data_IF_727185000796
#
_entry.id   IF_727185000796
#
_cell.length_a   1.000
_cell.length_b   1.000
_cell.length_c   1.000
_cell.angle_alpha   90.00
_cell.angle_beta   90.00
_cell.angle_gamma   90.00
#
_symmetry.space_group_name_H-M   'P 1'
#
loop_
_entity.id
_entity.type
_entity.pdbx_description
1 polymer ?
#
# COMPACT_ATOMS: atom_id res chain seq x y z
N UNK A 1 -28.95 27.06 -16.18
CA UNK A 1 -28.61 26.31 -15.21
C UNK A 1 -27.39 25.16 -15.81
N UNK A 2 -25.92 25.69 -15.31
CA UNK A 2 -24.64 24.77 -15.60
C UNK A 2 -24.46 24.11 -14.37
N UNK A 3 -24.90 22.71 -14.53
CA UNK A 3 -24.14 21.60 -13.36
C UNK A 3 -22.73 21.54 -13.39
N UNK A 4 -22.35 22.58 -12.95
CA UNK A 4 -20.60 22.84 -12.29
C UNK A 4 -20.83 21.41 -11.19
N UNK A 5 -20.55 20.20 -11.87
CA UNK A 5 -19.76 19.18 -11.02
C UNK A 5 -18.43 19.91 -10.44
N UNK A 6 -18.80 20.46 -9.31
CA UNK A 6 -17.35 21.22 -8.56
C UNK A 6 -16.24 20.37 -8.76
N UNK A 7 -15.39 19.53 -9.55
CA UNK A 7 -14.51 19.03 -9.64
C UNK A 7 -13.12 19.20 -9.09
N UNK A 8 -12.42 19.80 -8.22
CA UNK A 8 -11.24 19.88 -7.55
C UNK A 8 -10.27 19.51 -8.04
N UNK A 9 -9.63 20.10 -9.48
CA UNK A 9 -8.37 19.48 -10.50
C UNK A 9 -7.43 18.68 -9.55
N UNK A 10 -6.93 19.93 -8.87
CA UNK A 10 -5.66 19.46 -7.99
C UNK A 10 -6.07 17.84 -7.09
N UNK A 11 -7.16 18.03 -6.27
CA UNK A 11 -7.13 16.71 -5.66
C UNK A 11 -7.58 15.42 -6.77
N UNK A 12 -7.84 15.58 -7.67
CA UNK A 12 -8.55 14.62 -8.93
C UNK A 12 -7.48 14.09 -9.19
N UNK A 13 -6.14 15.58 -9.68
CA UNK A 13 -4.73 14.43 -10.27
C UNK A 13 -4.59 14.18 -9.10
N UNK A 14 -4.07 14.82 -7.91
CA UNK A 14 -3.54 13.88 -7.14
C UNK A 14 -4.23 12.23 -6.74
N UNK A 15 -5.11 12.07 -6.91
CA UNK A 15 -5.80 11.08 -6.35
C UNK A 15 -5.83 9.96 -7.53
N UNK A 16 -5.32 10.24 -9.09
CA UNK A 16 -4.56 9.42 -9.89
C UNK A 16 -3.84 8.48 -9.60
N UNK A 17 -2.56 9.04 -8.92
CA UNK A 17 -1.66 8.50 -8.45
C UNK A 17 -2.11 7.14 -7.32
N UNK A 18 -2.79 7.24 -6.51
CA UNK A 18 -3.81 6.70 -6.01
C UNK A 18 -4.59 5.88 -6.21
N UNK A 19 -4.77 5.91 -7.44
CA UNK A 19 -5.84 4.78 -8.67
C UNK A 19 -4.62 4.06 -8.76
N UNK A 20 -4.30 4.38 -9.59
CA UNK A 20 -3.01 3.80 -10.29
C UNK A 20 -1.97 2.51 -9.29
N UNK A 21 -1.36 3.66 -8.08
CA UNK A 21 -0.82 2.49 -7.19
C UNK A 21 -1.74 1.32 -6.48
N UNK A 22 -2.91 1.66 -5.93
CA UNK A 22 -3.71 1.05 -5.85
C UNK A 22 -3.91 -0.22 -6.74
N UNK A 23 -4.07 0.47 -7.53
CA UNK A 23 -4.39 -1.29 -8.53
C UNK A 23 -3.32 -2.29 -8.53
N UNK A 24 -2.22 -1.74 -9.26
CA UNK A 24 -1.04 -2.35 -9.14
C UNK A 24 -0.61 -2.83 -7.57
N UNK A 25 -0.59 -2.11 -6.72
CA UNK A 25 0.08 -2.59 -5.27
C UNK A 25 -1.27 -4.31 -4.62
N UNK A 26 -2.22 -4.05 -5.08
CA UNK A 26 -3.38 -4.82 -5.02
C UNK A 26 -3.08 -6.03 -5.25
N UNK A 27 -2.93 -5.95 -6.98
CA UNK A 27 -2.21 -7.32 -7.71
C UNK A 27 -1.17 -7.89 -7.13
N UNK A 28 -0.80 -6.98 -6.79
CA UNK A 28 0.89 -7.60 -6.70
C UNK A 28 0.83 -8.05 -5.46
N UNK A 29 0.73 -7.60 -4.13
CA UNK A 29 0.92 -8.13 -2.99
C UNK A 29 -0.38 -9.69 -3.26
N UNK A 30 -1.35 -9.42 -3.33
CA UNK A 30 -2.47 -10.32 -3.50
C UNK A 30 -1.92 -11.92 -4.61
N UNK A 31 -1.22 -11.65 -5.37
CA UNK A 31 -0.83 -13.09 -6.83
C UNK A 31 0.67 -13.07 -6.59
N UNK A 32 1.59 -12.35 -6.20
CA UNK A 32 2.90 -12.64 -6.28
C UNK A 32 3.51 -14.47 -5.42
N UNK A 33 3.40 -14.26 -4.03
CA UNK A 33 3.56 -15.00 -3.75
C UNK A 33 2.93 -16.51 -4.22
N UNK A 34 1.70 -16.61 -4.73
CA UNK A 34 0.88 -17.63 -5.39
C UNK A 34 1.54 -17.97 -6.78
N UNK A 35 2.23 -16.87 -7.25
CA UNK A 35 2.84 -16.91 -8.80
C UNK A 35 3.98 -17.92 -8.38
N UNK A 36 5.41 -17.39 -7.68
CA UNK A 36 6.45 -18.27 -7.56
C UNK A 36 6.55 -19.63 -6.77
N UNK A 37 5.19 -19.76 -5.87
CA UNK A 37 4.71 -21.38 -5.12
C UNK A 37 4.32 -22.10 -5.90
N UNK A 38 3.31 -21.55 -6.58
CA UNK A 38 2.46 -22.75 -7.43
C UNK A 38 3.03 -22.58 -9.05
N UNK A 39 3.46 -21.46 -9.82
CA UNK A 39 3.52 -21.50 -11.33
C UNK A 39 5.35 -21.86 -11.56
N UNK A 40 5.84 -21.16 -10.92
CA UNK A 40 7.43 -21.17 -10.95
C UNK A 40 7.87 -22.01 -9.86
N UNK A 41 6.99 -22.56 -8.81
CA UNK A 41 7.94 -23.88 -8.49
C UNK A 41 9.24 -23.34 -7.38
N UNK A 42 9.51 -22.42 -6.78
CA UNK A 42 10.57 -21.73 -6.35
C UNK A 42 10.53 -22.86 -5.00
N UNK A 43 11.51 -23.07 -4.92
CA UNK A 43 12.34 -23.58 -3.68
C UNK A 43 12.50 -23.22 -2.12
N UNK A 44 11.72 -23.72 -1.01
CA UNK A 44 11.49 -23.10 -0.46
C UNK A 44 12.63 -22.35 0.63
N UNK A 45 13.52 -22.94 0.30
CA UNK A 45 15.42 -22.61 0.68
C UNK A 45 15.62 -20.91 -0.30
N UNK A 46 15.05 -21.31 -1.26
CA UNK A 46 15.15 -19.78 -2.44
C UNK A 46 14.40 -18.55 -2.16
N UNK A 47 13.16 -19.22 -1.50
CA UNK A 47 11.80 -18.33 -1.21
C UNK A 47 12.21 -17.44 0.13
N UNK A 48 12.60 -18.18 1.35
CA UNK A 48 13.01 -17.47 2.35
C UNK A 48 15.00 -16.47 2.14
N UNK A 49 15.97 -16.88 1.10
CA UNK A 49 16.38 -16.04 0.76
C UNK A 49 16.08 -15.02 0.35
N UNK A 50 15.29 -14.68 -0.44
CA UNK A 50 15.00 -13.62 -1.21
C UNK A 50 14.00 -12.64 -0.14
N UNK A 51 13.18 -13.59 0.97
CA UNK A 51 12.64 -12.86 1.57
C UNK A 51 13.24 -12.51 2.58
N UNK A 52 14.66 -12.82 2.99
CA UNK A 52 15.77 -11.72 3.84
C UNK A 52 16.41 -10.84 3.21
N UNK A 53 16.79 -11.05 1.96
CA UNK A 53 17.44 -10.00 1.41
C UNK A 53 16.01 -8.77 1.00
N UNK A 54 14.74 -8.85 0.77
CA UNK A 54 14.18 -7.64 0.46
C UNK A 54 13.41 -7.13 1.89
N UNK A 55 13.76 -7.89 2.76
CA UNK A 55 13.61 -7.01 4.26
C UNK A 55 14.68 -6.22 4.50
N UNK A 56 15.84 -6.79 4.57
CA UNK A 56 17.54 -5.49 4.58
C UNK A 56 17.17 -4.63 3.16
N UNK A 57 16.48 -4.93 2.19
CA UNK A 57 16.49 -3.80 1.18
C UNK A 57 15.86 -2.66 1.72
N UNK A 58 14.18 -3.16 1.77
CA UNK A 58 13.04 -2.67 2.66
C UNK A 58 13.81 -1.10 3.71
N UNK A 59 14.07 -2.00 4.74
CA UNK A 59 14.91 -0.96 5.67
C UNK A 59 16.08 0.15 5.33
N UNK A 60 16.69 -0.57 4.16
CA UNK A 60 17.73 0.29 3.64
C UNK A 60 16.71 1.36 2.48
N UNK A 61 15.51 1.16 2.27
CA UNK A 61 15.23 1.81 0.72
C UNK A 61 14.53 2.89 1.27
N UNK A 62 13.99 2.56 2.48
CA UNK A 62 12.57 4.01 3.06
C UNK A 62 13.68 4.98 3.25
N UNK A 63 14.83 4.93 4.23
CA UNK A 63 14.98 6.05 4.48
C UNK A 63 16.22 6.63 3.57
N UNK A 64 16.46 5.78 2.98
CA UNK A 64 17.55 6.36 1.17
C UNK A 64 16.68 7.11 0.22
N UNK A 65 15.64 6.51 0.30
CA UNK A 65 14.58 7.58 -1.22
C UNK A 65 13.88 9.05 -0.40
N UNK A 66 13.86 8.33 0.53
CA UNK A 66 13.64 10.00 2.00
C UNK A 66 14.38 11.21 1.76
N UNK A 67 15.32 10.80 2.03
CA UNK A 67 16.83 11.71 2.20
C UNK A 67 16.54 12.16 0.59
N UNK A 68 16.78 11.38 -0.66
CA UNK A 68 17.63 11.35 -1.33
C UNK A 68 16.33 12.52 -2.24
N UNK A 69 15.02 12.11 -1.81
CA UNK A 69 13.89 13.09 -2.34
C UNK A 69 13.86 14.17 -2.08
N UNK A 70 14.39 14.69 -0.94
CA UNK A 70 14.31 15.89 0.09
C UNK A 70 15.46 17.01 0.02
N UNK A 71 16.83 16.50 0.07
CA UNK A 71 17.91 17.12 -0.33
C UNK A 71 18.49 16.92 -1.70
N UNK A 72 17.88 16.05 -2.80
CA UNK A 72 18.37 16.61 -4.20
C UNK A 72 18.31 17.73 -4.73
N UNK A 73 19.03 18.57 -5.41
CA UNK A 73 19.16 19.61 -6.10
C UNK A 73 18.24 19.74 -7.59
N UNK A 74 18.66 18.01 -7.93
CA UNK A 74 18.11 17.58 -9.62
C UNK A 74 16.67 18.09 -9.77
N UNK A 75 16.03 18.96 -10.16
CA UNK A 75 14.83 19.31 -10.76
C UNK A 75 13.61 18.06 -10.49
N UNK A 76 14.47 16.77 -11.06
CA UNK A 76 13.47 15.87 -11.30
C UNK A 76 12.91 15.36 -9.63
N UNK A 77 14.10 15.09 -9.11
CA UNK A 77 13.57 14.99 -7.40
C UNK A 77 13.47 15.99 -7.02
N UNK A 78 13.63 17.29 -6.60
CA UNK A 78 13.01 18.25 -6.31
C UNK A 78 12.06 18.28 -6.27
N UNK A 79 11.05 18.59 -7.46
CA UNK A 79 10.02 18.74 -7.64
C UNK A 79 8.76 17.69 -7.54
N UNK A 80 8.01 17.29 -6.71
CA UNK A 80 7.59 15.89 -6.44
C UNK A 80 6.85 15.22 -7.28
N UNK A 81 5.68 16.18 -8.49
CA UNK A 81 5.31 16.06 -8.91
C UNK A 81 6.24 15.55 -10.24
N UNK A 82 7.17 15.86 -10.84
CA UNK A 82 8.24 15.40 -11.26
C UNK A 82 8.91 14.18 -11.30
N UNK A 83 8.59 13.60 -10.00
CA UNK A 83 9.51 12.19 -9.53
C UNK A 83 8.20 11.18 -9.25
N UNK A 84 6.92 11.76 -9.33
CA UNK A 84 6.03 10.76 -9.96
C UNK A 84 5.83 10.46 -11.14
N UNK A 85 5.91 11.54 -12.50
CA UNK A 85 5.80 11.62 -13.66
C UNK A 85 6.90 10.51 -14.22
N UNK A 86 8.10 10.88 -14.03
CA UNK A 86 8.89 9.88 -14.61
C UNK A 86 9.07 8.44 -13.65
N UNK A 87 9.07 8.19 -12.21
CA UNK A 87 9.10 7.05 -12.10
C UNK A 87 7.72 6.39 -12.25
N UNK A 88 6.56 6.96 -12.85
CA UNK A 88 5.84 5.50 -12.41
C UNK A 88 5.67 4.86 -13.94
N UNK A 89 6.37 5.03 -15.29
CA UNK A 89 6.75 3.86 -16.18
C UNK A 89 7.52 2.90 -15.64
N UNK A 90 8.54 3.16 -14.74
CA UNK A 90 9.27 2.49 -14.16
C UNK A 90 8.72 1.62 -13.20
N UNK A 91 8.12 2.20 -12.32
CA UNK A 91 7.41 1.42 -10.99
C UNK A 91 6.41 0.32 -11.82
N UNK A 92 5.45 0.37 -13.19
CA UNK A 92 4.93 0.02 -14.33
C UNK A 92 5.53 -1.19 -14.54
N UNK A 93 6.85 -1.10 -15.20
CA UNK A 93 7.51 -1.87 -15.46
C UNK A 93 7.78 -3.12 -14.53
N UNK A 94 8.51 -2.42 -13.07
CA UNK A 94 8.52 -3.39 -12.30
C UNK A 94 7.57 -3.87 -11.45
N UNK A 95 6.14 -3.56 -12.05
CA UNK A 95 5.62 -4.42 -11.53
C UNK A 95 5.10 -5.95 -12.56
N UNK A 96 5.49 -5.24 -13.71
CA UNK A 96 5.38 -6.62 -14.89
C UNK A 96 6.44 -7.27 -14.49
N UNK A 97 7.08 -7.23 -14.20
CA UNK A 97 8.54 -8.17 -13.98
C UNK A 97 8.26 -9.61 -13.54
N UNK A 98 7.60 -9.56 -12.39
CA UNK A 98 7.60 -10.84 -11.88
C UNK A 98 6.22 -11.77 -12.20
N UNK A 99 5.48 -11.12 -13.17
CA UNK A 99 4.80 -11.83 -14.46
C UNK A 99 4.91 -11.97 -15.28
N UNK A 100 5.93 -12.10 -15.62
CA UNK A 100 6.87 -12.87 -16.96
C UNK A 100 7.97 -13.76 -16.42
N UNK A 101 7.82 -14.93 -16.92
CA UNK A 101 8.92 -15.84 -15.99
C UNK A 101 10.60 -15.77 -17.00
N UNK A 102 11.81 -15.22 -16.76
CA UNK A 102 12.99 -15.15 -17.61
C UNK A 102 13.27 -16.79 -18.38
N UNK A 103 12.49 -17.88 -17.97
CA UNK A 103 12.78 -18.83 -18.59
C UNK A 103 11.96 -19.36 -18.05
N UNK A 104 11.96 -21.32 -19.08
CA UNK A 104 10.97 -21.99 -18.43
C UNK A 104 11.76 -22.57 -16.98
N UNK A 105 11.44 -22.21 -15.79
CA UNK A 105 12.08 -23.22 -14.79
C UNK A 105 11.52 -24.54 -14.38
N UNK A 106 12.90 -25.08 -13.94
CA UNK A 106 12.71 -26.53 -13.43
C UNK A 106 12.17 -26.40 -11.93
N UNK A 107 11.68 -27.39 -11.53
CA UNK A 107 11.18 -27.11 -9.87
C UNK A 107 12.56 -26.89 -8.88
N UNK A 108 12.64 -25.91 -8.25
CA UNK A 108 13.47 -25.70 -7.41
C UNK A 108 14.74 -24.99 -8.13
N UNK A 109 14.65 -24.38 -9.10
CA UNK A 109 15.77 -23.81 -9.60
C UNK A 109 16.12 -22.19 -8.91
N UNK A 110 17.14 -22.26 -8.99
CA UNK A 110 17.42 -21.04 -7.90
C UNK A 110 17.70 -19.95 -8.46
N UNK A 111 17.38 -19.74 -9.78
CA UNK A 111 17.10 -18.70 -10.75
C UNK A 111 15.68 -18.01 -10.47
N UNK A 112 14.71 -19.01 -10.09
CA UNK A 112 13.27 -18.40 -9.78
C UNK A 112 13.23 -17.66 -8.30
N UNK A 113 14.67 -18.06 -7.42
CA UNK A 113 14.51 -17.16 -6.16
C UNK A 113 15.29 -16.12 -6.15
N UNK A 114 15.93 -15.77 -7.15
CA UNK A 114 16.60 -14.78 -7.68
C UNK A 114 15.71 -13.74 -8.93
N UNK A 115 15.04 -13.92 -9.44
CA UNK A 115 13.66 -13.49 -10.21
C UNK A 115 12.51 -13.06 -9.33
N UNK A 116 12.27 -13.52 -8.18
CA UNK A 116 11.49 -12.86 -6.83
C UNK A 116 12.21 -12.08 -6.19
N UNK A 117 13.57 -11.99 -5.61
CA UNK A 117 14.60 -11.27 -5.66
C UNK A 117 14.50 -10.20 -5.84
N UNK A 118 14.81 -9.87 -6.84
CA UNK A 118 15.04 -8.70 -8.03
C UNK A 118 13.73 -8.00 -8.04
N UNK A 119 12.60 -8.74 -8.36
CA UNK A 119 11.33 -9.01 -9.03
C UNK A 119 10.59 -7.53 -7.19
N UNK A 120 10.93 -8.13 -5.92
CA UNK A 120 10.65 -7.65 -4.90
C UNK A 120 11.40 -6.24 -4.83
N UNK A 121 12.71 -6.23 -4.90
CA UNK A 121 13.57 -4.88 -4.60
C UNK A 121 13.29 -3.99 -5.53
N UNK A 122 13.10 -3.97 -6.51
CA UNK A 122 13.01 -3.12 -7.96
C UNK A 122 11.28 -2.35 -7.16
N UNK A 123 10.30 -3.72 -7.48
CA UNK A 123 8.86 -2.73 -7.24
C UNK A 123 9.04 -2.00 -5.75
N UNK A 124 9.21 -2.67 -4.33
CA UNK A 124 9.48 -2.07 -3.40
C UNK A 124 10.35 -0.48 -3.46
N UNK A 125 11.16 -0.09 -4.14
CA UNK A 125 12.02 0.66 -4.67
C UNK A 125 11.30 1.46 -4.84
N UNK A 126 10.82 1.45 -6.30
CA UNK A 126 9.81 2.10 -7.04
C UNK A 126 8.57 2.58 -6.37
N UNK A 127 8.06 1.85 -5.71
CA UNK A 127 6.32 1.89 -4.90
C UNK A 127 7.58 3.14 -3.77
N UNK A 128 8.38 2.94 -3.07
CA UNK A 128 8.72 3.80 -1.97
C UNK A 128 8.75 4.98 -2.84
N UNK A 129 9.82 5.29 -3.67
CA UNK A 129 10.46 6.31 -4.78
C UNK A 129 9.11 7.01 -4.85
N UNK A 130 7.53 6.68 -5.73
CA UNK A 130 6.46 7.30 -5.97
C UNK A 130 5.73 7.53 -4.45
N UNK A 131 5.46 6.67 -3.78
CA UNK A 131 4.52 7.10 -2.97
C UNK A 131 5.53 7.87 -1.67
N UNK A 132 6.50 8.42 -1.52
CA UNK A 132 7.36 9.55 -0.66
C UNK A 132 6.73 10.84 -1.58
N UNK A 133 6.99 10.84 -3.00
CA UNK A 133 6.88 12.21 -3.52
C UNK A 133 4.76 12.64 -3.62
N UNK A 134 4.34 11.11 -3.40
CA UNK A 134 3.09 11.16 -3.55
C UNK A 134 2.55 11.72 -1.72
N UNK A 135 3.30 11.88 -0.67
CA UNK A 135 2.83 11.99 0.49
C UNK A 135 3.57 13.46 0.66
N UNK A 136 4.63 13.57 -0.30
CA UNK A 136 5.01 15.26 -0.09
C UNK A 136 3.98 15.83 -0.79
N UNK A 137 3.21 15.66 -1.72
CA UNK A 137 2.37 16.35 -2.71
C UNK A 137 1.17 16.18 -1.96
N UNK A 138 0.93 15.67 -1.26
CA UNK A 138 -0.15 15.59 -0.56
C UNK A 138 -0.34 17.05 0.46
N UNK A 139 0.99 17.30 1.00
CA UNK A 139 1.27 18.09 1.60
C UNK A 139 1.21 19.43 1.84
N UNK A 140 2.03 19.48 0.05
CA UNK A 140 1.68 20.67 -0.67
C UNK A 140 0.31 21.26 -1.09
N UNK A 141 -0.62 20.33 -1.47
CA UNK A 141 -1.91 20.34 -1.64
C UNK A 141 -2.95 20.83 -0.91
N UNK A 142 -2.49 20.27 0.16
CA UNK A 142 -3.99 20.56 1.55
C UNK A 142 -3.81 21.41 2.98
N UNK A 143 -2.89 22.65 2.32
CA UNK A 143 -2.56 23.57 2.93
C UNK A 143 -3.98 24.22 3.63
N UNK A 144 -4.99 24.17 3.33
CA UNK A 144 -6.00 24.68 3.50
C UNK A 144 -7.23 23.89 4.05
N UNK A 145 -7.94 23.71 5.83
CA UNK A 145 -8.25 22.78 6.04
C UNK A 145 -9.92 22.01 5.12
N UNK A 146 -10.45 22.83 4.63
CA UNK A 146 -11.27 22.45 3.59
C UNK A 146 -10.78 21.50 2.00
N UNK A 147 -9.56 22.17 1.48
CA UNK A 147 -9.00 21.14 0.75
C UNK A 147 -8.34 19.89 1.09
N UNK A 148 -8.21 19.81 2.30
CA UNK A 148 -7.42 18.57 2.81
C UNK A 148 -8.94 17.34 3.13
N UNK A 149 -9.79 17.67 3.56
CA UNK A 149 -10.86 16.86 3.76
C UNK A 149 -11.53 16.70 1.77
N UNK A 150 -11.25 17.41 1.13
CA UNK A 150 -11.86 17.06 -0.05
C UNK A 150 -11.12 16.14 -0.91
N UNK A 151 -9.80 16.62 -0.60
CA UNK A 151 -8.81 15.59 -1.18
C UNK A 151 -8.55 14.04 -0.31
N UNK A 152 -8.96 14.18 0.79
CA UNK A 152 -8.92 12.51 1.58
C UNK A 152 -10.35 12.03 0.71
N UNK A 153 -11.34 12.66 0.60
CA UNK A 153 -12.52 11.69 -0.18
C UNK A 153 -12.03 11.47 -2.06
N UNK A 154 -11.83 12.01 -2.38
CA UNK A 154 -11.71 11.98 -3.55
C UNK A 154 -10.04 10.43 -4.04
N UNK A 155 -9.35 10.69 -2.67
CA UNK A 155 -8.38 9.52 -2.43
C UNK A 155 -8.95 8.48 -2.24
N UNK A 156 -9.83 8.61 -1.60
CA UNK A 156 -10.73 7.33 -0.63
C UNK A 156 -11.56 6.50 -1.99
N UNK A 157 -11.70 7.15 -2.92
CA UNK A 157 -12.67 7.10 -4.26
C UNK A 157 -11.79 6.12 -4.99
N UNK A 158 -10.46 6.57 -5.26
CA UNK A 158 -9.44 6.31 -5.74
C UNK A 158 -9.02 5.01 -5.39
N UNK A 159 -9.00 4.84 -3.88
CA UNK A 159 -8.28 3.48 -3.38
C UNK A 159 -9.14 2.48 -3.72
N UNK A 160 -11.15 2.97 -3.35
CA UNK A 160 -11.27 2.14 -3.62
C UNK A 160 -11.63 1.95 -5.18
N UNK A 161 -11.70 2.03 -5.85
CA UNK A 161 -11.87 2.08 -7.44
C UNK A 161 -10.49 0.88 -7.67
N UNK A 162 -9.02 1.61 -7.11
CA UNK A 162 -7.62 0.25 -7.25
C UNK A 162 -7.69 -0.81 -6.93
N UNK A 163 -8.28 -0.92 -5.56
CA UNK A 163 -8.78 -2.42 -5.06
C UNK A 163 -9.40 -3.38 -5.49
N UNK A 164 -10.31 -2.48 -6.27
CA UNK A 164 -11.40 -3.40 -7.31
C UNK A 164 -10.51 -4.35 -8.60
N UNK A 165 -9.50 -3.79 -8.74
CA UNK A 165 -8.71 -4.28 -9.94
C UNK A 165 -8.33 -5.59 -9.36
N UNK A 166 -8.47 -6.04 -8.18
CA UNK A 166 -8.59 -7.77 -8.16
C UNK A 166 -9.83 -8.28 -8.22
N UNK A 167 -10.30 -7.98 -7.91
CA UNK A 167 -12.04 -8.34 -8.93
C UNK A 167 -11.69 -8.74 -9.77
N UNK A 168 -11.74 -7.74 -10.90
CA UNK A 168 -11.59 -7.54 -12.23
C UNK A 168 -10.66 -8.72 -12.73
N UNK A 169 -9.04 -8.64 -11.62
CA UNK A 169 -8.44 -9.89 -12.13
C UNK A 169 -8.31 -10.71 -12.29
N UNK A 170 -9.48 -11.41 -10.99
CA UNK A 170 -9.54 -12.59 -10.85
C UNK A 170 -10.29 -12.78 -11.82
N UNK A 171 -11.66 -12.34 -11.84
CA UNK A 171 -12.80 -12.53 -13.01
C UNK A 171 -12.28 -12.83 -14.57
N UNK A 172 -11.46 -11.79 -14.53
CA UNK A 172 -10.77 -12.30 -16.20
C UNK A 172 -9.83 -13.22 -16.52
N UNK A 173 -8.89 -13.81 -15.47
CA UNK A 173 -7.63 -14.58 -15.14
C UNK A 173 -8.17 -16.00 -14.56
N UNK A 174 -9.17 -15.86 -14.01
CA UNK A 174 -10.35 -17.29 -13.57
C UNK A 174 -9.11 -17.54 -12.01
N UNK A 175 -9.00 -16.66 -11.27
CA UNK A 175 -7.63 -16.36 -10.33
C UNK A 175 -6.36 -17.02 -10.85
N UNK A 176 -5.61 -16.48 -11.75
CA UNK A 176 -4.35 -17.04 -12.16
C UNK A 176 -4.35 -18.46 -12.95
N UNK A 177 -5.62 -18.90 -13.26
CA UNK A 177 -6.00 -20.50 -13.97
C UNK A 177 -5.48 -20.52 -15.25
N UNK A 178 -6.12 -19.10 -16.19
CA UNK A 178 -5.69 -18.62 -17.03
C UNK A 178 -4.41 -17.48 -17.17
N UNK A 179 -2.82 -18.22 -17.79
CA UNK A 179 -2.40 -17.22 -17.17
C UNK A 179 -1.85 -16.63 -17.95
N UNK A 180 -2.45 -17.05 -19.38
CA UNK A 180 -2.25 -15.51 -20.35
C UNK A 180 -3.34 -14.38 -20.57
N UNK A 181 -4.92 -14.69 -19.89
CA UNK A 181 -5.41 -13.80 -19.57
C UNK A 181 -5.09 -12.87 -18.27
N UNK A 182 -4.49 -13.72 -17.28
CA UNK A 182 -3.75 -12.75 -16.10
C UNK A 182 -2.65 -11.88 -16.91
N UNK A 183 -1.58 -12.83 -17.56
CA UNK A 183 -0.58 -11.26 -18.26
C UNK A 183 -1.02 -10.83 -19.06
N UNK A 184 -2.20 -10.85 -19.83
CA UNK A 184 -2.64 -9.70 -20.98
C UNK A 184 -3.50 -8.11 -19.55
N UNK A 185 -3.92 -9.06 -18.65
CA UNK A 185 -4.77 -7.96 -17.56
C UNK A 185 -4.13 -7.28 -17.07
N UNK A 186 -2.62 -7.44 -16.74
CA UNK A 186 -1.17 -6.99 -15.79
C UNK A 186 -0.84 -6.00 -16.17
N UNK A 187 -0.27 -6.41 -18.07
CA UNK A 187 -0.47 -5.57 -18.94
C UNK A 187 -1.04 -3.61 -19.05
N UNK A 188 -2.52 -4.22 -19.32
CA UNK A 188 -3.37 -3.43 -19.27
C UNK A 188 -3.52 -2.62 -17.83
N UNK A 189 -3.48 -3.34 -16.64
CA UNK A 189 -3.09 -2.10 -15.39
C UNK A 189 -1.79 -1.50 -15.35
N UNK A 190 -0.74 -1.94 -15.89
CA UNK A 190 0.19 -1.70 -15.81
C UNK A 190 0.02 -0.15 -16.85
N UNK A 191 -0.31 -0.22 -18.11
CA UNK A 191 -0.34 0.76 -18.86
C UNK A 191 -1.33 1.91 -18.39
N UNK A 192 -2.74 1.84 -17.82
CA UNK A 192 -3.57 2.17 -17.16
C UNK A 192 -3.16 3.02 -15.68
N UNK A 193 -2.48 2.35 -14.84
CA UNK A 193 -1.93 3.42 -13.65
C UNK A 193 -0.41 3.87 -14.60
N UNK A 194 -0.09 3.80 -15.26
CA UNK A 194 1.18 4.82 -16.04
C UNK A 194 0.66 6.04 -16.08
N UNK A 195 -1.12 5.75 -16.89
CA UNK A 195 -1.48 7.08 -17.60
C UNK A 195 -2.17 7.75 -16.27
N UNK A 196 -2.98 6.69 -15.72
CA UNK A 196 -2.97 7.61 -14.29
C UNK A 196 -2.11 8.65 -13.43
N UNK A 197 -1.00 7.77 -13.13
CA UNK A 197 0.01 8.89 -12.48
C UNK A 197 0.59 9.71 -13.15
N UNK A 198 1.14 9.90 -14.76
CA UNK A 198 1.56 10.77 -15.94
C UNK A 198 -0.05 11.34 -15.63
N UNK A 199 -0.89 11.67 -15.15
CA UNK A 199 -2.12 12.73 -15.22
C UNK A 199 -1.42 13.59 -13.94
N UNK A 200 -1.71 12.77 -12.73
CA UNK A 200 -0.94 13.39 -11.74
C UNK A 200 0.64 14.49 -11.69
N UNK A 201 1.32 13.60 -12.56
CA UNK A 201 2.41 14.27 -13.13
C UNK A 201 2.40 15.39 -13.89
N UNK A 202 1.33 15.35 -14.57
CA UNK A 202 0.95 16.98 -15.65
C UNK A 202 0.43 17.91 -15.09
N UNK A 203 -0.92 17.52 -14.60
CA UNK A 203 -2.14 18.42 -13.60
C UNK A 203 -2.05 18.60 -11.87
N UNK A 204 -0.92 18.29 -11.29
CA UNK A 204 -0.81 17.96 -9.97
C UNK A 204 0.08 19.11 -9.68
N UNK A 205 -0.05 20.58 -10.30
CA UNK A 205 0.54 21.58 -9.84
C UNK A 205 0.28 22.48 -8.76
N UNK A 206 0.94 22.40 -7.99
CA UNK A 206 1.36 23.13 -6.48
C UNK A 206 1.14 24.59 -6.69
N UNK A 207 0.56 25.29 -5.37
CA UNK A 207 1.25 26.49 -5.41
C UNK A 207 2.37 26.84 -4.93
N UNK A 208 3.21 25.82 -4.71
CA UNK A 208 5.01 26.23 -4.09
C UNK A 208 5.29 26.18 -5.75
N UNK A 209 4.91 25.55 -6.20
CA UNK A 209 5.66 25.21 -7.92
C UNK A 209 5.71 26.51 -8.46
N UNK A 210 4.46 27.54 -8.41
CA UNK A 210 4.05 28.86 -8.33
C UNK A 210 5.36 29.87 -7.87
N UNK A 211 5.34 29.62 -6.71
CA UNK A 211 6.31 30.37 -6.04
C UNK A 211 7.46 30.23 -6.24
N UNK A 212 8.43 29.13 -6.61
CA UNK A 212 9.33 29.28 -6.61
C UNK A 212 9.91 29.76 -8.25
N UNK A 213 9.05 30.18 -8.76
CA UNK A 213 9.85 31.09 -9.81
C UNK A 213 10.90 32.29 -9.37
N UNK A 214 11.64 32.52 -9.67
CA UNK A 214 13.09 33.42 -9.04
C UNK A 214 13.06 34.25 -8.40
N UNK A 215 12.78 34.77 -7.15
CA UNK A 215 13.06 35.54 -6.35
C UNK A 215 14.64 34.95 -6.21
N UNK A 216 15.18 35.65 -6.49
CA UNK A 216 16.53 35.78 -6.05
C UNK A 216 16.87 35.98 -4.60
N UNK A 217 16.54 35.00 -3.57
CA UNK A 217 16.93 35.17 -1.98
C UNK A 217 17.60 34.62 -1.61
N UNK A 218 18.95 35.26 -1.41
CA UNK A 218 20.21 34.24 -1.02
C UNK A 218 19.99 34.05 1.02
N UNK A 219 18.85 33.72 1.07
CA UNK A 219 18.76 32.88 2.46
C UNK A 219 19.81 31.71 2.51
N UNK A 220 20.12 31.50 3.44
CA UNK A 220 21.49 30.33 4.28
C UNK A 220 20.70 29.19 3.99
N UNK A 221 20.97 28.42 3.60
CA UNK A 221 20.94 27.02 3.58
C UNK A 221 20.77 26.48 4.90
N UNK A 222 19.11 26.47 5.01
CA UNK A 222 19.09 25.72 6.50
C UNK A 222 19.91 24.71 7.11
N UNK A 223 20.36 24.40 8.18
CA UNK A 223 21.45 23.03 8.80
C UNK A 223 21.26 22.09 7.96
N UNK A 224 22.26 21.51 7.23
CA UNK A 224 22.51 19.90 6.79
C UNK A 224 21.96 19.59 8.37
N UNK A 225 20.81 18.36 8.36
CA UNK A 225 20.54 18.36 9.33
C UNK A 225 21.51 17.01 10.09
N UNK A 226 22.56 17.45 11.00
CA UNK A 226 23.86 16.99 11.48
C UNK A 226 23.72 15.29 11.69
N UNK A 227 24.06 14.01 11.42
CA UNK A 227 23.72 12.83 11.73
C UNK A 227 23.94 12.54 13.16
N UNK A 228 24.42 13.29 14.04
CA UNK A 228 24.65 13.71 15.36
C UNK A 228 23.27 13.90 16.05
N UNK A 229 22.28 14.87 15.34
CA UNK A 229 21.12 15.45 15.70
C UNK A 229 20.18 13.91 15.34
N UNK A 230 20.07 13.35 14.08
CA UNK A 230 19.34 12.26 13.51
C UNK A 230 19.52 11.44 14.96
N UNK A 231 20.98 10.95 15.58
CA UNK A 231 21.55 9.54 16.20
C UNK A 231 20.37 10.27 17.64
N UNK A 232 20.44 11.47 17.90
CA UNK A 232 20.32 11.87 19.19
C UNK A 232 18.71 11.94 19.15
N UNK A 233 18.27 12.24 18.03
CA UNK A 233 16.30 12.47 17.93
C UNK A 233 15.99 10.68 17.66
N UNK A 234 16.61 9.85 17.27
CA UNK A 234 16.49 8.39 17.22
C UNK A 234 16.43 8.21 18.47
N UNK A 235 17.30 8.13 19.39
CA UNK A 235 17.22 7.59 20.83
C UNK A 235 16.59 8.09 21.57
N UNK A 236 15.64 9.39 21.26
CA UNK A 236 14.91 9.87 22.15
C UNK A 236 13.12 9.13 21.74
N UNK A 237 13.12 8.84 20.47
CA UNK A 237 12.25 8.11 19.58
C UNK A 237 11.90 6.64 20.32
N UNK A 238 12.87 6.17 20.46
CA UNK A 238 13.08 4.67 20.82
C UNK A 238 13.14 4.57 22.35
N UNK A 239 12.94 5.72 23.21
CA UNK A 239 12.91 5.87 24.62
C UNK A 239 11.70 6.01 25.11
N UNK A 240 10.73 6.54 24.21
CA UNK A 240 9.40 6.78 24.70
C UNK A 240 8.47 5.34 24.91
N UNK A 241 7.90 5.21 25.81
CA UNK A 241 7.02 3.45 25.97
C UNK A 241 5.46 3.95 25.11
N UNK A 242 5.49 5.03 25.00
CA UNK A 242 4.20 4.93 24.03
C UNK A 242 4.36 4.74 22.70
N UNK A 243 6.02 5.35 22.31
CA UNK A 243 5.81 4.84 20.83
C UNK A 243 6.40 3.31 20.87
N UNK A 244 7.32 3.39 21.76
CA UNK A 244 7.38 1.17 21.70
C UNK A 244 6.15 0.81 21.86
N UNK A 245 5.27 0.77 22.59
CA UNK A 245 4.07 0.06 22.69
C UNK A 245 3.28 0.21 21.44
N UNK A 246 3.35 1.03 20.83
CA UNK A 246 2.74 1.44 19.62
C UNK A 246 3.43 0.47 18.16
N UNK A 247 4.67 0.58 18.22
CA UNK A 247 5.34 0.08 16.95
C UNK A 247 5.31 -1.15 17.46
N UNK A 248 5.82 -1.93 18.59
CA UNK A 248 5.18 -3.31 18.83
C UNK A 248 3.63 -3.71 18.49
N UNK A 249 2.84 -3.17 18.94
CA UNK A 249 1.38 -3.23 18.01
C UNK A 249 1.60 -3.30 16.80
N UNK A 250 1.69 -2.50 15.77
CA UNK A 250 1.81 -2.47 14.22
C UNK A 250 2.92 -3.29 13.96
N UNK A 251 3.32 -3.76 14.18
CA UNK A 251 4.45 -4.95 13.73
C UNK A 251 2.95 -6.44 13.77
N UNK A 252 2.40 -6.31 14.71
CA UNK A 252 1.68 -7.74 14.65
C UNK A 252 0.62 -7.52 13.69
N UNK A 253 0.34 -6.15 13.82
CA UNK A 253 -0.85 -5.49 12.56
C UNK A 253 -0.26 -5.83 11.53
N UNK A 254 0.71 -5.14 10.77
CA UNK A 254 1.91 -5.03 9.27
C UNK A 254 1.83 -6.75 9.31
N UNK A 255 2.09 -7.14 10.45
CA UNK A 255 2.46 -8.94 9.82
C UNK A 255 0.92 -9.51 9.48
N UNK A 256 0.25 -9.55 10.33
CA UNK A 256 -1.39 -10.12 9.90
C UNK A 256 -1.97 -9.83 8.87
N UNK A 257 -1.70 -8.03 8.36
CA UNK A 257 -2.24 -7.77 7.13
C UNK A 257 -1.14 -7.84 5.84
N UNK A 258 0.21 -7.96 6.14
CA UNK A 258 0.86 -8.82 5.21
C UNK A 258 0.76 -10.52 4.86
N UNK A 259 0.59 -10.88 5.62
CA UNK A 259 -0.27 -12.45 6.15
C UNK A 259 -1.33 -12.89 4.87
N UNK A 260 -2.29 -12.00 5.77
CA UNK A 260 -3.71 -12.45 4.56
C UNK A 260 -3.70 -11.60 3.19
N UNK A 261 -2.77 -10.45 2.62
CA UNK A 261 -2.59 -10.09 1.04
C UNK A 261 -1.66 -11.17 0.68
N UNK A 262 -1.19 -11.41 1.23
CA UNK A 262 -0.19 -12.02 0.41
C UNK A 262 -0.54 -14.15 0.54
N UNK A 263 -1.35 -14.64 1.50
CA UNK A 263 -1.36 -15.78 1.12
C UNK A 263 -2.39 -16.48 1.26
N UNK A 264 -3.66 -15.38 1.39
CA UNK A 264 -5.27 -15.69 1.53
C UNK A 264 -5.83 -16.20 0.42
N UNK A 265 -5.14 -16.20 -0.76
CA UNK A 265 -5.70 -17.07 -2.15
C UNK A 265 -5.31 -18.39 -1.92
N UNK A 266 -3.85 -18.67 -1.67
CA UNK A 266 -3.22 -20.13 -1.27
C UNK A 266 -4.03 -20.74 -0.38
N UNK A 267 -4.20 -20.25 0.90
CA UNK A 267 -5.31 -20.90 1.95
C UNK A 267 -6.67 -20.84 1.36
N UNK A 268 -7.32 -20.39 0.58
CA UNK A 268 -8.47 -20.33 -0.01
C UNK A 268 -8.12 -21.70 -0.53
N UNK A 269 -7.30 -21.56 -1.38
CA UNK A 269 -6.83 -22.76 -2.52
C UNK A 269 -6.53 -24.31 -2.09
N UNK A 270 -6.14 -24.11 -0.31
CA UNK A 270 -5.79 -25.38 -0.43
C UNK A 270 -6.77 -25.80 0.89
N UNK A 271 -7.67 -24.78 1.76
CA UNK A 271 -8.70 -25.43 2.60
C UNK A 271 -9.84 -25.27 1.83
N UNK A 272 -10.02 -25.25 0.66
CA UNK A 272 -11.50 -24.50 0.15
C UNK A 272 -11.90 -25.60 -1.02
N UNK A 273 -12.08 -26.96 -0.77
CA UNK A 273 -12.72 -27.54 -2.52
C UNK A 273 -13.46 -26.56 -3.63
N UNK A 274 -12.33 -26.64 -5.01
CA UNK A 274 -13.17 -26.21 -6.11
C UNK A 274 -14.59 -26.40 -6.40
N UNK A 275 -15.05 -27.79 -5.94
CA UNK A 275 -16.00 -28.23 -5.94
C UNK A 275 -17.06 -27.22 -5.02
N UNK A 276 -16.89 -26.77 -4.23
CA UNK A 276 -17.80 -26.27 -2.79
C UNK A 276 -17.87 -24.61 -3.26
N UNK A 277 -17.02 -23.66 -4.07
CA UNK A 277 -16.93 -22.73 -4.17
C UNK A 277 -16.45 -22.68 -5.78
N UNK A 278 -17.46 -22.29 -6.73
CA UNK A 278 -16.78 -21.90 -7.83
C UNK A 278 -15.89 -20.48 -8.00
N UNK A 279 -15.00 -20.64 -9.10
CA UNK A 279 -13.77 -19.69 -9.21
C UNK A 279 -14.57 -18.08 -9.12
N UNK A 280 -15.69 -17.76 -9.37
CA UNK A 280 -15.99 -16.96 -9.69
C UNK A 280 -16.74 -16.03 -8.24
N UNK A 281 -17.14 -17.02 -7.25
CA UNK A 281 -17.38 -16.47 -5.91
C UNK A 281 -16.37 -16.76 -5.55
N UNK A 282 -15.60 -17.22 -5.53
CA UNK A 282 -13.97 -16.66 -5.03
C UNK A 282 -13.56 -15.58 -5.42
N UNK A 283 -13.50 -15.02 -6.85
CA UNK A 283 -12.91 -13.73 -7.38
C UNK A 283 -13.90 -12.95 -6.41
N UNK A 284 -15.20 -12.84 -5.66
CA UNK A 284 -15.95 -12.09 -5.39
C UNK A 284 -15.37 -11.86 -4.10
N UNK A 285 -15.33 -12.94 -3.40
CA UNK A 285 -14.66 -13.47 -2.06
C UNK A 285 -13.29 -11.82 -1.70
N UNK A 286 -12.31 -12.86 -2.71
CA UNK A 286 -11.04 -12.10 -2.64
C UNK A 286 -11.17 -10.82 -2.96
N UNK A 287 -12.68 -10.08 -3.98
CA UNK A 287 -12.31 -9.01 -4.28
C UNK A 287 -12.73 -8.07 -3.14
N UNK A 288 -13.91 -8.81 -2.40
CA UNK A 288 -14.84 -8.31 -1.25
C UNK A 288 -14.27 -7.71 -0.17
N UNK A 289 -12.62 -8.01 0.14
CA UNK A 289 -11.52 -8.68 1.45
C UNK A 289 -10.36 -7.10 1.01
N UNK A 290 -10.69 -6.47 -0.29
CA UNK A 290 -10.46 -5.43 -0.46
C UNK A 290 -10.44 -4.25 -0.68
N UNK A 291 -12.31 -4.35 -1.08
CA UNK A 291 -13.20 -3.71 -1.48
C UNK A 291 -14.00 -2.65 -0.12
N UNK A 292 -14.02 -3.96 0.41
CA UNK A 292 -14.67 -3.39 1.96
C UNK A 292 -14.26 -2.63 2.77
N UNK A 293 -13.03 -2.62 2.89
CA UNK A 293 -11.98 -2.25 4.07
C UNK A 293 -12.45 -0.79 3.58
N UNK A 294 -12.50 -0.28 2.30
CA UNK A 294 -12.58 0.84 2.20
C UNK A 294 -13.81 1.51 2.45
N UNK A 295 -15.12 0.88 2.40
CA UNK A 295 -16.42 1.59 2.44
C UNK A 295 -16.24 1.17 4.37
N UNK A 296 -15.70 0.71 4.71
CA UNK A 296 -15.61 0.72 6.07
C UNK A 296 -14.88 1.80 6.39
N UNK A 297 -13.74 2.20 6.15
CA UNK A 297 -13.00 3.22 6.38
C UNK A 297 -14.29 4.65 6.49
N UNK A 298 -14.79 4.42 5.48
CA UNK A 298 -15.56 5.98 5.18
C UNK A 298 -16.71 6.55 6.19
N UNK A 299 -17.39 4.87 6.70
CA UNK A 299 -18.55 4.73 7.24
C UNK A 299 -17.99 4.96 9.04
N UNK A 300 -16.52 4.90 9.13
CA UNK A 300 -16.47 4.60 10.39
C UNK A 300 -16.17 6.26 11.14
N UNK A 301 -15.98 7.08 10.14
CA UNK A 301 -15.70 8.49 10.77
C UNK A 301 -16.63 8.91 11.59
N UNK A 302 -18.09 8.09 11.64
CA UNK A 302 -19.10 8.79 12.44
C UNK A 302 -19.02 7.70 13.87
N UNK A 303 -18.12 6.49 13.74
CA UNK A 303 -17.88 5.95 14.63
C UNK A 303 -16.80 6.64 15.82
N UNK A 304 -15.68 7.51 15.02
CA UNK A 304 -14.70 7.71 15.40
C UNK A 304 -15.17 8.81 16.21
N UNK A 305 -15.86 9.77 15.62
CA UNK A 305 -16.31 11.15 16.71
C UNK A 305 -17.42 10.93 17.84
N UNK A 306 -17.90 9.61 18.27
CA UNK A 306 -18.84 9.38 19.10
C UNK A 306 -18.00 8.37 19.88
N UNK A 307 -16.76 7.37 19.78
CA UNK A 307 -16.37 6.49 20.54
C UNK A 307 -15.13 6.60 20.83
N UNK A 308 -14.58 7.23 19.55
CA UNK A 308 -13.30 7.76 19.76
C UNK A 308 -12.18 6.12 18.95
N UNK A 309 -11.33 6.50 17.80
CA UNK A 309 -10.46 5.67 17.43
C UNK A 309 -9.75 4.13 17.93
N UNK A 310 -9.10 4.87 19.45
CA UNK A 310 -8.67 3.76 19.94
C UNK A 310 -9.65 2.99 20.86
N UNK A 311 -10.62 3.01 20.98
CA UNK A 311 -11.81 2.12 21.12
C UNK A 311 -12.30 1.18 20.04
N UNK A 312 -12.21 2.21 18.74
CA UNK A 312 -12.38 0.86 17.81
C UNK A 312 -11.91 -0.09 17.22
N UNK A 313 -10.53 0.69 17.29
CA UNK A 313 -9.16 -0.11 16.68
C UNK A 313 -9.37 -1.49 18.31
N UNK A 314 -9.56 -1.20 19.43
CA UNK A 314 -9.93 -1.96 20.37
C UNK A 314 -10.61 -3.35 20.35
N UNK A 315 -12.40 -2.79 20.03
CA UNK A 315 -13.19 -3.59 19.68
C UNK A 315 -12.75 -4.17 18.67
N UNK A 316 -12.27 -3.67 17.20
CA UNK A 316 -11.82 -4.59 15.92
C UNK A 316 -11.05 -5.96 16.39
N UNK A 317 -10.11 -5.79 17.07
CA UNK A 317 -8.95 -6.99 17.85
C UNK A 317 -9.62 -8.01 18.61
N UNK A 318 -10.47 -7.27 19.53
CA UNK A 318 -11.24 -8.32 20.00
C UNK A 318 -12.57 -9.15 19.09
N UNK A 319 -12.76 -8.65 17.87
CA UNK A 319 -13.99 -9.17 17.02
C UNK A 319 -13.43 -10.03 16.15
N UNK A 320 -11.31 -9.72 16.00
CA UNK A 320 -10.70 -10.95 15.20
C UNK A 320 -10.73 -11.88 16.05
N UNK A 321 -10.02 -11.68 17.73
CA UNK A 321 -9.65 -12.74 18.10
C UNK A 321 -11.13 -13.89 18.47
N UNK A 322 -12.10 -13.33 18.49
CA UNK A 322 -13.44 -14.21 19.13
C UNK A 322 -13.67 -14.82 17.37
N UNK A 323 -13.92 -14.17 16.05
CA UNK A 323 -14.25 -14.65 14.85
C UNK A 323 -12.76 -16.06 15.13
N UNK A 324 -12.03 -15.88 14.95
CA UNK A 324 -10.82 -17.04 15.05
C UNK A 324 -11.20 -18.12 16.11
N UNK A 325 -11.35 -17.23 17.38
CA UNK A 325 -11.90 -18.50 18.70
C UNK A 325 -12.94 -19.19 17.98
N UNK A 326 -13.63 -18.54 17.31
CA UNK A 326 -15.21 -19.77 16.70
C UNK A 326 -15.00 -20.37 16.03
N UNK A 327 -13.56 -19.94 15.04
CA UNK A 327 -13.21 -20.51 13.90
C UNK A 327 -12.86 -21.80 14.02
N UNK A 328 -11.94 -21.80 15.23
CA UNK A 328 -11.15 -22.84 15.82
C UNK A 328 -12.03 -24.09 16.14
N UNK A 329 -13.35 -23.48 17.19
CA UNK A 329 -13.72 -24.39 17.83
C UNK A 329 -15.46 -25.41 16.62
N UNK A 330 -15.60 -24.53 15.65
CA UNK A 330 -16.26 -24.91 14.34
C UNK A 330 -15.59 -26.00 13.46
N UNK A 331 -14.08 -25.87 13.25
CA UNK A 331 -13.33 -26.78 12.92
C UNK A 331 -13.68 -27.15 11.32
N UNK A 332 -12.81 -27.90 10.65
CA UNK A 332 -12.26 -27.37 9.20
C UNK A 332 -13.51 -27.64 8.50
N UNK A 333 -14.58 -28.83 8.48
CA UNK A 333 -15.63 -29.15 7.81
C UNK A 333 -16.54 -28.30 7.24
N UNK A 334 -16.72 -27.14 7.91
CA UNK A 334 -17.78 -26.30 7.07
C UNK A 334 -16.82 -24.74 6.38
N UNK A 335 -16.93 -25.13 5.50
CA UNK A 335 -16.23 -24.56 4.37
C UNK A 335 -16.82 -23.16 3.64
N UNK A 336 -18.03 -23.24 3.57
CA UNK A 336 -18.55 -21.64 3.61
C UNK A 336 -18.97 -20.90 4.77
N UNK A 337 -19.03 -21.19 6.12
CA UNK A 337 -18.37 -20.52 7.57
C UNK A 337 -17.10 -19.86 7.16
N UNK A 338 -15.50 -21.08 7.02
CA UNK A 338 -14.19 -20.38 6.62
C UNK A 338 -14.69 -19.77 5.77
N UNK A 339 -14.55 -19.70 4.51
CA UNK A 339 -14.57 -18.48 3.53
C UNK A 339 -15.25 -16.75 3.81
N UNK A 340 -16.24 -17.61 4.79
CA UNK A 340 -17.04 -15.92 5.42
C UNK A 340 -15.79 -15.48 6.24
N UNK A 341 -15.59 -16.19 7.07
CA UNK A 341 -14.36 -16.20 8.40
C UNK A 341 -13.14 -15.26 7.80
N UNK A 342 -12.75 -15.75 6.63
CA UNK A 342 -11.59 -15.10 5.76
C UNK A 342 -11.59 -13.90 5.06
N UNK A 343 -13.25 -13.78 4.41
CA UNK A 343 -13.66 -12.75 4.01
C UNK A 343 -13.41 -11.49 4.91
N UNK A 344 -14.52 -11.76 6.42
CA UNK A 344 -14.69 -10.57 7.04
C UNK A 344 -13.01 -10.29 7.48
N UNK A 345 -12.01 -11.28 7.91
CA UNK A 345 -11.16 -11.55 8.88
C UNK A 345 -10.18 -10.52 7.68
N UNK A 346 -9.84 -10.57 6.86
CA UNK A 346 -9.21 -9.60 5.64
C UNK A 346 -10.17 -8.14 5.57
N UNK A 347 -11.30 -8.14 5.41
CA UNK A 347 -12.10 -6.84 5.73
C UNK A 347 -11.33 -6.18 7.06
N UNK A 348 -11.59 -6.55 7.93
CA UNK A 348 -11.16 -6.01 9.40
C UNK A 348 -9.89 -6.03 9.38
N UNK A 349 -9.19 -6.62 9.52
CA UNK A 349 -7.30 -6.08 9.11
C UNK A 349 -7.07 -5.29 8.15
N UNK A 350 -7.56 -5.47 6.88
CA UNK A 350 -6.96 -3.65 6.37
C UNK A 350 -7.85 -2.75 6.93
N UNK A 351 -9.18 -2.73 7.46
CA UNK A 351 -9.84 -1.41 7.65
C UNK A 351 -8.92 -0.74 8.52
N UNK A 352 -8.83 -1.80 9.76
CA UNK A 352 -7.98 -1.24 11.27
C UNK A 352 -7.02 -0.96 10.74
N UNK A 353 -5.97 -1.70 9.95
CA UNK A 353 -4.44 -0.88 9.56
C UNK A 353 -4.66 0.83 8.99
N UNK A 354 -5.76 1.14 7.91
CA UNK A 354 -5.96 2.36 7.44
C UNK A 354 -6.03 3.36 8.74
N UNK A 355 -6.29 2.56 9.91
CA UNK A 355 -6.76 3.84 10.66
C UNK A 355 -5.71 4.25 11.56
N UNK A 356 -4.89 3.70 11.71
CA UNK A 356 -3.64 3.31 12.19
C UNK A 356 -2.50 4.67 12.50
N UNK A 357 -2.46 5.17 11.99
CA UNK A 357 -2.25 6.83 10.82
C UNK A 357 -2.66 8.13 12.05
N UNK A 358 -3.85 7.36 12.51
CA UNK A 358 -4.54 8.61 13.66
C UNK A 358 -3.41 8.14 15.24
N UNK A 359 -3.31 7.07 15.85
CA UNK A 359 -2.57 7.10 16.90
C UNK A 359 -1.03 7.50 16.53
N UNK A 360 -0.71 7.05 15.84
CA UNK A 360 0.83 7.75 15.05
C UNK A 360 0.68 9.08 14.86
N UNK A 361 -0.02 9.89 14.53
CA UNK A 361 -0.06 11.00 14.46
C UNK A 361 -0.12 11.76 15.92
N UNK A 362 -1.04 11.16 17.18
CA UNK A 362 -0.84 11.75 18.17
C UNK A 362 0.27 11.65 19.14
N UNK A 363 0.90 10.36 18.88
CA UNK A 363 2.33 10.18 19.66
C UNK A 363 3.27 11.25 18.95
N UNK A 364 2.71 11.67 17.80
CA UNK A 364 4.00 12.80 16.95
C UNK A 364 3.50 14.10 17.59
N UNK A 365 2.25 14.48 17.90
CA UNK A 365 1.85 15.41 18.42
C UNK A 365 2.48 15.61 19.89
N UNK A 366 2.20 14.35 21.09
CA UNK A 366 2.67 14.26 22.04
C UNK A 366 4.40 14.65 22.56
N UNK A 367 5.03 13.93 21.34
CA UNK A 367 6.25 14.07 21.34
C UNK A 367 7.00 15.34 20.90
N UNK A 368 6.32 15.94 20.20
CA UNK A 368 6.36 17.57 19.42
C UNK A 368 6.26 18.46 20.69
N UNK A 369 5.03 18.03 21.63
CA UNK A 369 4.90 19.26 22.70
C UNK A 369 5.41 18.55 23.86
N UNK A 370 6.18 17.39 23.86
CA UNK A 370 7.39 17.21 24.89
C UNK A 370 8.58 17.68 25.16
N UNK A 371 8.87 17.82 23.64
CA UNK A 371 10.14 18.23 23.52
C UNK A 371 10.42 19.52 22.47
N UNK A 372 9.47 20.28 22.77
CA UNK A 372 9.24 21.77 21.91
C UNK A 372 9.86 21.73 20.37
N UNK A 373 9.65 20.82 19.68
CA UNK A 373 10.26 20.46 18.46
C UNK A 373 9.75 21.72 17.53
N UNK A 374 10.29 21.49 16.09
CA UNK A 374 9.64 22.71 15.47
C UNK A 374 9.37 21.68 13.95
#
# INVERSE_FOLDING_TARGET
>A
MKLSLGIHRPALAYSMTTLGAGMMNSIFYFYYVKLFLNRYKISESSFHQAQVVFMIWNAINDPLFGYIQDNSKVGFCSVRRHSILYGAPFYALAFLLPWFPWKSYTEGEWLSGIHLMVALCIFDGLLTFVLLAQCALFAEISSKHESRLQLIKYNQVASLLGSSSILFCGLVSDNMENFASFQTFTICVAVVSTACMCYTGVFGITQYEQREKPVESGGKAESSLSLATVLTLTKQILTQKNFLLFVFMNFFQVFHGTFCSNFMIIFADNLIPKDALPSFVRSIMYGAGFIFPQFLVLISHSLFSSIGYYKVILYAFYVEAVAAAVMLLVGPHHYYILAVFLTINMVLVHASFSVFNLPLADIVDADFNTYKRK
#
